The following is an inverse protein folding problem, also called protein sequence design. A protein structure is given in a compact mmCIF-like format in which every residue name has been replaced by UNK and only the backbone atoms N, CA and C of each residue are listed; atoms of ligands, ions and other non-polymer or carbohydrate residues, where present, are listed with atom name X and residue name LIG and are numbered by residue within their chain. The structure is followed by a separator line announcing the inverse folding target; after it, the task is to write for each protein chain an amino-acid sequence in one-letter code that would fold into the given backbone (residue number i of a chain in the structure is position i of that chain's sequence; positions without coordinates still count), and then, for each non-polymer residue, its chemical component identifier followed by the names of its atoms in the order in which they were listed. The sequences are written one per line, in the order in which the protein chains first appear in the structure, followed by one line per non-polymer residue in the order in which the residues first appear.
data_IF_281667166417
#
_entry.id   IF_281667166417
#
_cell.length_a   1.000
_cell.length_b   1.000
_cell.length_c   1.000
_cell.angle_alpha   90.00
_cell.angle_beta   90.00
_cell.angle_gamma   90.00
#
_symmetry.space_group_name_H-M   'P 1'
#
loop_
_entity.id
_entity.type
_entity.pdbx_description
1 polymer ?
#
# COMPACT_ATOMS: atom_id res chain seq x y z
N UNK A 1 -9.77 29.39 -4.87
CA UNK A 1 -9.22 28.72 -5.84
C UNK A 1 -8.14 27.84 -5.56
N UNK A 2 -7.14 28.45 -4.78
CA UNK A 2 -6.41 27.54 -4.59
C UNK A 2 -6.25 26.28 -3.71
N UNK A 3 -7.41 26.26 -2.92
CA UNK A 3 -7.72 25.17 -1.98
C UNK A 3 -8.13 23.94 -3.21
N UNK A 4 -8.83 24.41 -4.40
CA UNK A 4 -9.15 23.10 -5.45
C UNK A 4 -8.05 22.46 -5.80
N UNK A 5 -7.41 23.68 -6.59
CA UNK A 5 -5.79 23.20 -6.92
C UNK A 5 -5.05 21.91 -6.62
N UNK A 6 -5.13 22.13 -4.78
CA UNK A 6 -4.31 21.26 -4.47
C UNK A 6 -4.95 20.31 -4.01
N UNK A 7 -6.42 20.19 -3.77
CA UNK A 7 -7.03 18.96 -4.12
C UNK A 7 -7.07 18.10 -5.31
N UNK A 8 -7.54 18.79 -6.39
CA UNK A 8 -7.33 18.10 -7.81
C UNK A 8 -6.17 17.29 -7.56
N UNK A 9 -5.19 17.96 -7.58
CA UNK A 9 -3.28 17.43 -7.63
C UNK A 9 -3.56 16.37 -6.77
N UNK A 10 -3.72 16.14 -5.74
CA UNK A 10 -4.36 14.95 -4.43
C UNK A 10 -4.88 13.40 -5.23
N UNK A 11 -6.27 14.37 -5.95
CA UNK A 11 -6.64 13.48 -6.52
C UNK A 11 -5.81 12.52 -7.85
N UNK A 12 -5.04 13.48 -8.50
CA UNK A 12 -4.34 12.87 -9.67
C UNK A 12 -3.49 11.94 -9.41
N UNK A 13 -2.71 12.43 -7.79
CA UNK A 13 -1.80 11.38 -7.39
C UNK A 13 -1.96 10.46 -6.85
N UNK A 14 -3.26 10.32 -6.04
CA UNK A 14 -4.09 9.10 -5.69
C UNK A 14 -4.24 8.18 -6.97
N UNK A 15 -5.34 8.62 -8.01
CA UNK A 15 -5.15 7.80 -9.72
C UNK A 15 -3.94 7.52 -10.07
N UNK A 16 -2.50 7.64 -9.92
CA UNK A 16 -1.34 7.30 -10.42
C UNK A 16 -1.21 6.51 -9.61
N UNK A 17 -1.10 6.67 -8.64
CA UNK A 17 -0.50 5.51 -7.76
C UNK A 17 -1.61 4.03 -7.55
N UNK A 18 -3.12 4.17 -7.59
CA UNK A 18 -4.49 3.26 -7.81
C UNK A 18 -3.32 2.57 -8.99
N UNK A 19 -3.20 3.42 -10.18
CA UNK A 19 -3.32 2.72 -11.93
C UNK A 19 -1.64 1.39 -11.20
N UNK A 20 -0.57 2.65 -10.62
CA UNK A 20 0.69 1.63 -9.85
C UNK A 20 0.83 0.43 -9.76
N UNK A 21 -0.12 0.81 -8.44
CA UNK A 21 -0.16 -0.78 -7.43
C UNK A 21 -0.72 -1.48 -8.03
N UNK A 22 -1.69 -2.02 -9.42
CA UNK A 22 -2.66 -2.58 -10.23
C UNK A 22 -1.84 -2.91 -11.31
N UNK A 23 -0.53 -2.61 -11.93
CA UNK A 23 -0.06 -2.36 -13.12
C UNK A 23 1.72 -3.63 -11.83
N UNK A 24 2.36 -3.28 -10.80
CA UNK A 24 2.79 -3.97 -9.97
C UNK A 24 2.41 -4.85 -9.47
N UNK A 25 0.94 -4.90 -9.26
CA UNK A 25 0.49 -6.46 -8.86
C UNK A 25 0.46 -7.19 -10.14
N UNK A 26 0.00 -6.96 -11.44
CA UNK A 26 -0.17 -8.05 -12.19
C UNK A 26 1.59 -8.47 -13.18
N UNK A 27 2.51 -7.56 -12.47
CA UNK A 27 3.60 -7.78 -13.41
C UNK A 27 4.55 -8.65 -12.34
N UNK A 28 4.22 -8.65 -10.79
CA UNK A 28 4.83 -9.53 -9.98
C UNK A 28 3.56 -10.60 -9.00
N UNK A 29 2.83 -10.92 -10.13
CA UNK A 29 1.77 -11.88 -10.06
C UNK A 29 1.21 -11.92 -8.50
N UNK A 30 0.63 -10.74 -8.13
CA UNK A 30 0.47 -10.84 -6.43
C UNK A 30 -1.37 -10.61 -6.44
N UNK A 31 -2.26 -11.34 -6.42
CA UNK A 31 -3.51 -11.29 -6.51
C UNK A 31 -3.91 -9.93 -5.67
N UNK A 32 -4.57 -8.63 -5.53
CA UNK A 32 -5.16 -7.82 -4.76
C UNK A 32 -6.60 -7.49 -5.48
N UNK A 33 -7.17 -6.73 -4.44
CA UNK A 33 -8.46 -5.98 -4.87
C UNK A 33 -8.36 -4.64 -3.95
N UNK A 34 -8.47 -3.87 -4.91
CA UNK A 34 -8.99 -2.35 -4.48
C UNK A 34 -10.85 -2.12 -3.62
N UNK A 35 -10.34 -1.95 -2.60
CA UNK A 35 -11.75 -1.80 -1.24
C UNK A 35 -12.38 -0.51 -1.51
N UNK A 36 -11.46 0.63 -1.04
CA UNK A 36 -12.29 1.83 -0.91
C UNK A 36 -10.77 2.80 -0.55
N UNK A 37 -10.70 4.28 -1.10
CA UNK A 37 -9.78 5.36 -0.04
C UNK A 37 -10.95 6.03 0.52
N UNK A 38 -10.55 6.46 1.87
CA UNK A 38 -11.11 7.34 2.39
C UNK A 38 -9.87 8.49 3.01
N UNK A 39 -9.76 9.90 2.42
CA UNK A 39 -8.82 10.62 2.35
C UNK A 39 -7.53 10.38 1.94
N UNK A 40 -6.32 10.10 2.57
CA UNK A 40 -5.21 9.76 2.29
C UNK A 40 -4.86 8.17 2.74
N UNK A 41 -5.75 7.58 3.03
CA UNK A 41 -5.87 6.17 3.86
C UNK A 41 -6.53 4.99 2.36
N UNK A 42 -5.73 3.70 1.58
CA UNK A 42 -6.15 3.62 0.66
C UNK A 42 -6.22 1.97 1.42
N UNK A 43 -7.10 1.30 0.64
CA UNK A 43 -7.39 -0.19 1.64
C UNK A 43 -7.70 -0.87 0.08
N UNK A 44 -6.76 -2.23 0.33
CA UNK A 44 -7.02 -3.38 -0.38
C UNK A 44 -7.24 -4.11 0.22
N UNK A 45 -7.82 -5.21 -0.49
CA UNK A 45 -7.82 -6.71 0.17
C UNK A 45 -6.72 -8.09 -1.19
N UNK A 46 -6.17 -8.61 -0.26
CA UNK A 46 -5.19 -9.75 -0.78
C UNK A 46 -5.43 -11.10 0.17
N UNK A 47 -4.85 -12.20 -0.70
CA UNK A 47 -4.77 -13.39 0.62
C UNK A 47 -3.89 -13.10 1.32
N UNK A 48 -4.10 -14.01 2.43
CA UNK A 48 -3.09 -13.68 3.64
C UNK A 48 -1.67 -14.35 3.36
N UNK A 49 -1.45 -14.81 2.38
CA UNK A 49 -0.32 -16.02 1.64
C UNK A 49 0.63 -14.12 1.52
N UNK A 50 -0.19 -13.48 0.69
CA UNK A 50 0.52 -12.64 -0.08
C UNK A 50 0.41 -11.05 0.36
N UNK A 51 0.06 -10.88 2.19
CA UNK A 51 0.21 -9.53 2.47
C UNK A 51 1.06 -9.11 3.02
N UNK A 52 2.36 -9.65 3.28
CA UNK A 52 3.08 -9.52 3.19
C UNK A 52 3.92 -8.78 1.76
N UNK A 53 4.31 -9.10 0.52
CA UNK A 53 4.49 -8.96 -0.51
C UNK A 53 3.92 -8.10 -1.17
N UNK A 54 2.33 -7.94 -0.74
CA UNK A 54 1.90 -6.67 -1.14
C UNK A 54 1.87 -5.36 -0.66
N UNK A 55 2.06 -5.72 0.73
CA UNK A 55 2.78 -4.18 1.94
C UNK A 55 3.98 -4.08 1.05
N UNK A 56 4.98 -4.43 0.61
CA UNK A 56 6.30 -4.31 -0.39
C UNK A 56 6.02 -3.78 -1.13
N UNK A 57 4.89 -4.29 -2.20
CA UNK A 57 4.81 -3.57 -3.37
C UNK A 57 3.56 -2.23 -3.54
N UNK A 58 3.18 -2.00 -2.52
CA UNK A 58 2.43 -0.91 -2.25
C UNK A 58 3.29 0.14 -1.92
N UNK A 59 4.67 -0.02 -0.88
CA UNK A 59 5.23 1.07 -0.64
C UNK A 59 6.12 1.48 -2.00
N UNK A 60 6.56 0.42 -2.88
CA UNK A 60 6.72 0.03 -4.21
C UNK A 60 6.32 1.55 -5.29
N UNK A 61 4.72 1.23 -4.92
CA UNK A 61 3.87 2.03 -5.96
C UNK A 61 3.75 3.26 -5.37
N UNK A 62 4.19 3.61 -4.14
CA UNK A 62 4.05 5.14 -3.13
C UNK A 62 5.17 6.03 -3.88
N UNK A 63 6.38 5.20 -3.93
CA UNK A 63 7.67 6.03 -4.12
C UNK A 63 7.82 6.22 -5.69
N UNK A 64 7.38 5.19 -6.59
CA UNK A 64 7.06 5.24 -7.61
C UNK A 64 6.45 6.86 -8.62
N UNK A 65 4.75 6.34 -7.71
CA UNK A 65 4.14 8.03 -7.65
C UNK A 65 4.99 9.08 -7.88
N UNK A 66 5.69 8.81 -6.44
CA UNK A 66 5.93 10.37 -6.40
C UNK A 66 7.34 10.65 -7.00
N UNK A 67 8.02 9.80 -7.66
CA UNK A 67 9.80 9.64 -8.76
C UNK A 67 8.57 10.13 -9.75
N UNK A 68 7.29 9.66 -10.47
CA UNK A 68 6.84 9.54 -11.94
C UNK A 68 6.60 11.63 -11.57
N UNK A 69 5.50 11.95 -10.59
CA UNK A 69 5.12 13.11 -10.66
C UNK A 69 6.31 14.22 -9.95
N UNK A 70 7.28 14.17 -9.74
CA UNK A 70 8.53 15.32 -9.60
C UNK A 70 9.15 15.01 -11.28
N UNK A 71 9.03 13.86 -11.85
CA UNK A 71 10.14 14.05 -13.30
C UNK A 71 9.38 14.90 -13.88
N UNK A 72 7.67 14.44 -14.04
CA UNK A 72 6.99 15.26 -14.74
C UNK A 72 6.53 16.77 -14.77
N UNK A 73 7.13 17.07 -13.41
CA UNK A 73 7.04 18.69 -13.26
C UNK A 73 8.37 18.92 -13.55
N UNK A 74 9.21 18.26 -13.88
CA UNK A 74 10.28 19.10 -14.07
C UNK A 74 11.42 19.34 -12.77
N UNK A 75 11.83 18.81 -11.31
CA UNK A 75 12.10 18.44 -11.06
C UNK A 75 13.32 17.35 -10.62
N UNK A 76 14.30 17.87 -11.08
CA UNK A 76 15.34 16.67 -11.06
C UNK A 76 15.49 16.18 -10.09
N UNK A 77 15.48 16.21 -8.53
CA UNK A 77 15.56 15.51 -7.32
C UNK A 77 14.59 15.54 -6.40
N UNK A 78 13.93 14.27 -6.43
CA UNK A 78 13.15 13.86 -4.79
C UNK A 78 13.51 14.88 -3.65
N UNK A 79 13.07 15.43 -3.44
CA UNK A 79 13.69 15.97 -1.45
C UNK A 79 13.65 14.65 -0.84
N UNK A 80 14.21 15.05 0.31
CA UNK A 80 14.56 14.03 1.00
C UNK A 80 13.04 14.09 1.95
N UNK A 81 12.90 15.25 2.26
CA UNK A 81 11.23 15.06 2.88
C UNK A 81 10.17 14.75 2.11
N UNK A 82 10.24 13.96 1.05
CA UNK A 82 9.14 13.22 0.46
C UNK A 82 9.38 12.07 -0.10
N UNK A 83 11.02 11.65 0.50
CA UNK A 83 11.46 10.74 0.05
C UNK A 83 11.53 9.47 1.51
N UNK A 84 10.02 9.37 1.88
CA UNK A 84 9.93 8.36 2.92
C UNK A 84 8.37 7.46 2.95
N UNK A 85 8.57 6.17 3.11
CA UNK A 85 7.50 5.44 2.95
C UNK A 85 6.49 5.64 3.86
N UNK A 86 5.02 5.64 3.31
CA UNK A 86 3.95 5.39 4.26
C UNK A 86 4.11 3.82 5.24
N UNK A 87 3.35 3.89 6.46
CA UNK A 87 3.27 2.81 7.00
C UNK A 87 2.03 1.92 6.50
N UNK A 88 2.37 0.99 6.70
CA UNK A 88 1.11 -0.18 6.14
C UNK A 88 0.54 -1.21 6.94
N UNK A 89 -0.73 -1.12 7.14
CA UNK A 89 -0.97 -1.52 8.21
C UNK A 89 -1.81 -3.09 7.43
N UNK A 90 -1.03 -4.05 8.28
CA UNK A 90 -2.19 -5.40 7.54
C UNK A 90 -2.58 -5.99 8.79
N UNK A 91 -4.30 -6.04 8.19
CA UNK A 91 -4.95 -6.27 9.12
C UNK A 91 -6.60 -7.93 8.32
N UNK A 92 -6.41 -8.55 9.21
CA UNK A 92 -8.11 -9.46 8.96
C UNK A 92 -9.19 -8.78 8.60
N UNK A 93 -9.37 -7.55 8.93
CA UNK A 93 -10.58 -6.55 9.22
C UNK A 93 -10.13 -5.65 8.86
N UNK A 94 -11.53 -4.98 7.90
CA UNK A 94 -11.75 -3.48 7.68
C UNK A 94 -12.02 -2.51 8.73
N UNK A 95 -10.70 -1.75 10.01
CA UNK A 95 -10.97 -0.91 10.76
C UNK A 95 -10.40 0.16 10.78
N UNK A 96 -10.43 1.12 11.02
CA UNK A 96 -10.01 2.54 10.70
C UNK A 96 -9.03 2.86 11.94
N UNK A 97 -9.03 1.53 13.39
CA UNK A 97 -7.44 2.11 14.57
C UNK A 97 -7.28 0.87 14.49
N UNK A 98 -6.12 0.12 14.45
CA UNK A 98 -6.17 -1.47 15.18
C UNK A 98 -6.65 -1.76 16.48
N UNK A 99 -6.86 -0.65 17.28
CA UNK A 99 -7.04 -0.53 18.04
C UNK A 99 -8.50 -0.72 18.88
N UNK A 100 -9.00 -0.34 17.89
CA UNK A 100 -10.85 0.19 18.08
C UNK A 100 -11.64 -1.37 19.01
N UNK A 101 -11.98 -0.83 19.65
CA UNK A 101 -13.15 -1.80 20.19
C UNK A 101 -14.19 -1.54 19.46
N UNK A 102 -14.83 -2.61 18.60
CA UNK A 102 -15.96 -2.14 17.97
C UNK A 102 -17.18 -3.21 18.28
N UNK A 103 -17.95 -2.46 18.71
CA UNK A 103 -19.33 -3.35 19.36
C UNK A 103 -20.56 -2.87 17.84
N UNK A 104 -20.27 -4.86 16.99
CA UNK A 104 -21.32 -4.27 16.01
C UNK A 104 -22.43 -5.87 15.92
N UNK A 105 -23.22 -5.27 15.04
CA UNK A 105 -24.24 -6.57 15.09
C UNK A 105 -23.64 -8.07 15.03
N UNK A 106 -22.46 -7.98 14.28
CA UNK A 106 -21.98 -9.17 14.27
C UNK A 106 -20.73 -9.19 14.93
N UNK A 107 -20.38 -8.73 16.14
CA UNK A 107 -19.95 -8.55 17.75
C UNK A 107 -20.47 -8.06 18.76
N UNK A 108 -21.31 -8.32 19.00
CA UNK A 108 -22.59 -7.72 19.91
C UNK A 108 -21.97 -7.72 21.43
N UNK A 109 -20.85 -8.45 21.65
CA UNK A 109 -19.96 -8.70 23.29
C UNK A 109 -18.62 -7.86 23.16
N UNK A 110 -18.55 -7.05 22.11
CA UNK A 110 -17.39 -6.30 21.87
C UNK A 110 -15.76 -6.62 22.02
N UNK A 111 -16.09 -8.11 21.54
CA UNK A 111 -14.75 -8.91 22.26
C UNK A 111 -14.11 -8.22 21.39
N UNK A 112 -12.77 -7.94 21.92
CA UNK A 112 -11.31 -7.54 21.67
C UNK A 112 -10.63 -8.37 20.37
N UNK A 113 -11.11 -8.41 19.53
CA UNK A 113 -10.20 -9.00 18.28
C UNK A 113 -8.27 -8.50 18.27
N UNK A 114 -8.06 -9.70 17.96
CA UNK A 114 -6.39 -9.30 17.71
C UNK A 114 -6.01 -8.18 16.92
N UNK A 115 -4.96 -6.99 17.27
CA UNK A 115 -5.11 -5.80 16.19
C UNK A 115 -4.59 -5.95 14.85
N UNK A 116 -4.39 -5.61 13.98
CA UNK A 116 -3.36 -5.41 12.60
C UNK A 116 -2.00 -5.37 12.76
N UNK A 117 -1.23 -5.77 12.47
CA UNK A 117 0.39 -5.48 12.90
C UNK A 117 -0.10 -3.62 11.35
N UNK A 118 0.96 -3.12 12.20
CA UNK A 118 1.42 -2.35 11.18
C UNK A 118 2.94 -1.91 10.87
N UNK A 119 3.34 -1.86 9.67
CA UNK A 119 4.67 -2.32 9.19
C UNK A 119 5.18 -0.81 8.58
N UNK A 120 6.66 -0.54 9.00
CA UNK A 120 7.48 0.13 7.87
C UNK A 120 8.26 -0.22 6.96
N UNK A 121 8.64 0.41 6.03
CA UNK A 121 9.31 -0.34 5.58
C UNK A 121 10.95 -1.08 5.80
N UNK A 122 11.20 -0.66 6.89
CA UNK A 122 12.17 -1.28 7.38
C UNK A 122 11.73 -2.55 7.77
N UNK A 123 10.71 -2.42 8.60
CA UNK A 123 10.44 -4.27 9.13
C UNK A 123 9.76 -4.94 8.05
N UNK A 124 9.01 -4.54 7.25
CA UNK A 124 8.72 -5.58 6.12
C UNK A 124 10.15 -6.16 5.55
N UNK A 125 11.29 -4.87 5.71
CA UNK A 125 12.52 -5.99 4.81
C UNK A 125 13.26 -6.65 6.02
N UNK A 126 12.84 -6.51 7.18
CA UNK A 126 13.41 -7.32 8.76
C UNK A 126 12.93 -8.40 8.54
N UNK A 127 11.48 -8.70 8.47
CA UNK A 127 10.96 -10.30 8.24
C UNK A 127 11.07 -10.74 7.34
N UNK A 128 11.35 -10.19 5.91
CA UNK A 128 11.91 -10.66 4.38
C UNK A 128 10.94 -11.02 3.58
N UNK A 129 10.17 -10.21 3.76
CA UNK A 129 9.10 -9.49 2.50
C UNK A 129 9.36 -9.10 1.09
N UNK A 130 10.62 -8.05 1.44
CA UNK A 130 11.47 -7.85 0.07
C UNK A 130 11.71 -9.29 -0.63
N UNK A 131 12.69 -9.79 0.26
CA UNK A 131 13.10 -10.98 -0.26
C UNK A 131 12.48 -12.30 -1.28
N UNK A 132 11.13 -12.27 -0.37
CA UNK A 132 9.77 -12.99 -1.26
C UNK A 132 9.38 -12.56 -1.91
N UNK A 133 8.98 -11.38 -2.54
CA UNK A 133 8.53 -10.44 -3.72
C UNK A 133 9.51 -10.37 -4.77
N UNK A 134 11.71 -10.55 -4.43
CA UNK A 134 12.30 -10.49 -5.49
C UNK A 134 12.75 -12.12 -5.89
N UNK A 135 11.99 -12.72 -4.76
CA UNK A 135 12.79 -14.04 -5.43
C UNK A 135 11.09 -14.78 -6.24
N UNK A 136 9.99 -14.03 -6.40
CA UNK A 136 8.64 -14.43 -7.13
C UNK A 136 9.04 -13.89 -8.26
N UNK A 137 9.13 -12.73 -8.18
CA UNK A 137 9.83 -11.82 -9.64
C UNK A 137 11.34 -12.60 -10.37
N UNK A 138 12.22 -13.04 -9.67
CA UNK A 138 13.06 -14.33 -10.63
C UNK A 138 12.44 -15.18 -10.93
N UNK A 139 10.83 -15.79 -10.01
CA UNK A 139 10.65 -17.14 -10.58
C UNK A 139 9.35 -16.75 -12.21
N UNK A 140 9.07 -15.67 -11.75
CA UNK A 140 8.00 -15.23 -12.94
C UNK A 140 9.17 -15.16 -14.28
N UNK A 141 10.19 -14.08 -14.38
CA UNK A 141 10.79 -14.02 -15.48
C UNK A 141 11.67 -15.41 -15.83
N UNK A 142 11.75 -16.35 -15.17
CA UNK A 142 12.13 -18.18 -15.56
C UNK A 142 11.05 -18.83 -16.06
N UNK A 143 10.06 -17.93 -15.89
CA UNK A 143 9.13 -19.07 -16.53
C UNK A 143 8.25 -19.92 -15.70
N UNK A 144 8.63 -20.06 -14.29
CA UNK A 144 8.27 -20.77 -13.13
C UNK A 144 7.35 -20.90 -12.74
N UNK A 145 6.82 -19.51 -12.54
CA UNK A 145 5.11 -19.24 -12.21
C UNK A 145 4.48 -18.72 -13.24
#
# INVERSE_FOLDING_TARGET
RVNWTIQSSGAEILSIMLTAVHWLANEYKVPCRFVLSIHDEIWFMTPEKYAEQFAVLFQIAHMYTWSLFHSELGIPDLPLSRAFFSSVAIDQRLRKSPQEKTVTISNPKGEVEPPGVEYSMRELSEIGAVQKLTTRYNAINKGLI
#
